data_IF_127960809016
#
_entry.id   IF_127960809016
#
_cell.length_a   1.000
_cell.length_b   1.000
_cell.length_c   1.000
_cell.angle_alpha   90.00
_cell.angle_beta   90.00
_cell.angle_gamma   90.00
#
_symmetry.space_group_name_H-M   'P 1'
#
loop_
_entity.id
_entity.type
_entity.pdbx_description
1 polymer ?
#
# COMPACT_ATOMS: atom_id res chain seq x y z
N UNK A 1 45.19 -10.66 10.51
CA UNK A 1 43.91 -10.51 11.10
C UNK A 1 43.76 -9.15 11.07
N UNK A 2 43.35 -8.33 9.78
CA UNK A 2 43.71 -6.99 10.34
C UNK A 2 41.80 -6.47 9.75
N UNK A 3 40.90 -6.04 11.09
CA UNK A 3 39.72 -5.44 10.78
C UNK A 3 39.93 -3.73 10.29
N UNK A 4 40.00 -4.06 8.40
CA UNK A 4 39.35 -2.51 7.97
C UNK A 4 38.40 -2.05 8.55
N UNK A 5 38.83 -1.07 9.11
CA UNK A 5 37.57 0.00 9.64
C UNK A 5 37.53 0.93 8.38
N UNK A 6 36.60 0.79 7.68
CA UNK A 6 36.25 1.40 6.34
C UNK A 6 36.15 3.33 7.29
N UNK A 7 37.02 4.12 7.84
CA UNK A 7 36.68 5.37 7.91
C UNK A 7 35.83 5.74 7.00
N UNK A 8 34.40 6.44 7.04
CA UNK A 8 34.27 7.38 5.91
C UNK A 8 34.14 8.63 6.27
N UNK A 9 35.22 9.38 6.05
CA UNK A 9 36.02 10.59 6.46
C UNK A 9 34.72 11.61 6.05
N UNK A 10 33.73 11.41 6.79
CA UNK A 10 32.48 12.90 6.69
C UNK A 10 32.88 13.80 8.27
N UNK A 11 33.91 14.76 7.76
CA UNK A 11 33.93 15.75 8.60
C UNK A 11 32.54 16.35 8.77
N UNK A 12 32.34 16.13 10.57
CA UNK A 12 31.22 17.18 11.39
C UNK A 12 30.02 17.06 10.61
N UNK A 13 29.10 15.95 11.38
CA UNK A 13 28.11 16.44 11.90
C UNK A 13 26.70 17.49 10.88
N UNK A 14 26.62 17.13 9.50
CA UNK A 14 25.88 18.07 8.48
C UNK A 14 24.84 16.78 8.65
N UNK A 15 23.60 17.49 8.86
CA UNK A 15 22.49 16.75 8.78
C UNK A 15 22.15 16.54 7.51
N UNK A 16 21.62 15.05 7.15
CA UNK A 16 20.85 14.71 6.02
C UNK A 16 19.22 15.41 5.43
N UNK A 17 18.96 15.23 4.63
CA UNK A 17 17.94 15.37 3.99
C UNK A 17 16.85 14.20 3.64
N UNK A 18 16.16 13.82 3.87
CA UNK A 18 14.92 12.09 3.60
C UNK A 18 14.03 12.76 3.19
N UNK A 19 13.69 12.36 2.23
CA UNK A 19 12.33 11.98 1.71
C UNK A 19 11.73 10.72 1.97
N UNK A 20 10.69 10.76 2.61
CA UNK A 20 9.35 9.98 2.83
C UNK A 20 8.62 10.25 1.88
N UNK A 21 8.15 8.49 1.04
CA UNK A 21 7.22 8.80 0.17
C UNK A 21 6.80 7.16 0.47
N UNK A 22 5.11 8.06 1.30
CA UNK A 22 3.83 6.80 1.37
C UNK A 22 3.30 6.49 0.33
N UNK A 23 2.86 5.46 0.00
CA UNK A 23 1.94 4.93 -1.39
C UNK A 23 1.84 3.80 -1.18
N UNK A 24 0.40 3.75 -1.18
CA UNK A 24 -0.75 2.68 -1.60
C UNK A 24 -0.79 2.40 -2.91
N UNK A 25 -0.07 0.84 -3.02
CA UNK A 25 -1.08 0.26 -4.55
C UNK A 25 -2.21 -0.98 -4.34
N UNK A 26 -3.16 -0.43 -4.26
CA UNK A 26 -4.68 -1.35 -4.05
C UNK A 26 -4.00 -2.77 -5.35
N UNK A 27 -3.77 -3.70 -5.01
CA UNK A 27 -4.08 -5.07 -5.56
C UNK A 27 -5.35 -5.56 -5.68
N UNK A 28 -6.16 -5.13 -6.26
CA UNK A 28 -6.88 -5.73 -6.58
C UNK A 28 -5.80 -6.48 -7.84
N UNK A 29 -5.56 -7.75 -7.34
CA UNK A 29 -5.38 -8.71 -8.46
C UNK A 29 -7.03 -8.51 -8.93
N UNK A 30 -6.60 -8.12 -10.60
CA UNK A 30 -8.31 -8.24 -11.59
C UNK A 30 -8.07 -9.76 -10.92
N UNK A 31 -9.31 -9.78 -10.40
CA UNK A 31 -10.44 -10.92 -10.69
C UNK A 31 -10.02 -10.91 -12.24
N UNK A 32 -8.81 -10.90 -13.06
CA UNK A 32 -9.08 -12.59 -14.12
C UNK A 32 -10.09 -13.10 -13.64
N UNK A 33 -11.16 -13.05 -13.88
CA UNK A 33 -12.75 -14.38 -13.72
C UNK A 33 -11.49 -15.43 -14.68
N UNK A 34 -10.24 -16.23 -13.35
CA UNK A 34 -9.82 -17.00 -14.28
C UNK A 34 -10.67 -18.10 -14.58
N UNK A 35 -9.83 -18.90 -15.53
CA UNK A 35 -11.09 -20.00 -15.80
C UNK A 35 -11.37 -21.08 -14.65
N UNK A 36 -10.41 -20.86 -13.96
CA UNK A 36 -10.12 -21.43 -12.33
C UNK A 36 -11.87 -21.05 -11.55
N UNK A 37 -11.56 -19.63 -11.27
CA UNK A 37 -12.38 -18.92 -10.48
C UNK A 37 -14.10 -19.39 -11.36
N UNK A 38 -13.88 -19.13 -12.31
CA UNK A 38 -14.87 -19.40 -12.80
C UNK A 38 -16.15 -21.02 -13.39
N UNK A 39 -14.71 -21.79 -13.17
CA UNK A 39 -14.72 -23.63 -12.77
C UNK A 39 -15.11 -23.47 -11.23
N UNK A 40 -14.85 -22.67 -10.69
CA UNK A 40 -14.75 -22.89 -8.87
C UNK A 40 -16.77 -22.57 -8.82
N UNK A 41 -16.89 -21.20 -9.67
CA UNK A 41 -18.51 -20.54 -9.09
C UNK A 41 -19.29 -22.10 -9.90
N UNK A 42 -18.61 -22.44 -11.21
CA UNK A 42 -19.21 -23.63 -11.76
C UNK A 42 -19.44 -24.92 -11.35
N UNK A 43 -18.28 -25.40 -10.01
CA UNK A 43 -18.21 -26.50 -9.27
C UNK A 43 -19.12 -26.55 -7.97
N UNK A 44 -18.84 -24.93 -7.83
CA UNK A 44 -20.30 -25.11 -6.11
C UNK A 44 -21.81 -25.64 -6.84
N UNK A 45 -22.00 -26.13 -7.53
CA UNK A 45 -23.21 -26.85 -8.11
C UNK A 45 -24.39 -25.84 -8.74
N UNK A 46 -23.62 -25.34 -9.92
CA UNK A 46 -24.88 -24.90 -11.02
C UNK A 46 -24.67 -25.00 -11.99
N UNK A 47 -24.68 -26.38 -12.47
CA UNK A 47 -24.47 -26.61 -14.14
C UNK A 47 -25.97 -26.35 -14.96
N UNK A 48 -26.44 -25.66 -14.03
CA UNK A 48 -27.77 -24.57 -15.11
C UNK A 48 -27.03 -23.13 -14.97
N UNK A 49 -25.72 -22.72 -14.29
CA UNK A 49 -25.06 -21.17 -14.17
C UNK A 49 -24.28 -21.73 -15.57
N UNK A 50 -23.76 -22.55 -16.54
CA UNK A 50 -22.95 -22.86 -17.77
C UNK A 50 -23.23 -21.82 -18.64
N UNK A 51 -24.31 -21.42 -18.88
CA UNK A 51 -25.03 -20.69 -20.28
C UNK A 51 -25.14 -19.39 -20.03
N UNK A 52 -25.46 -19.06 -18.88
CA UNK A 52 -25.24 -17.49 -18.28
C UNK A 52 -23.69 -17.10 -17.95
N UNK A 53 -23.08 -18.25 -17.26
CA UNK A 53 -21.47 -17.84 -17.17
C UNK A 53 -20.82 -17.70 -18.82
N UNK A 54 -21.10 -18.90 -19.50
CA UNK A 54 -20.73 -18.31 -20.83
C UNK A 54 -21.30 -17.07 -21.74
N UNK A 55 -22.72 -17.25 -21.23
CA UNK A 55 -23.13 -15.52 -21.82
C UNK A 55 -22.19 -14.49 -21.25
N UNK A 56 -22.28 -14.43 -19.90
CA UNK A 56 -21.56 -13.11 -19.84
C UNK A 56 -19.64 -13.31 -20.20
N UNK A 57 -19.04 -14.62 -20.53
CA UNK A 57 -17.75 -14.94 -21.11
C UNK A 57 -17.96 -14.48 -22.47
N UNK A 58 -18.82 -14.72 -23.13
CA UNK A 58 -18.86 -14.43 -24.65
C UNK A 58 -20.01 -12.84 -24.43
N UNK A 59 -20.40 -11.85 -23.50
CA UNK A 59 -20.44 -10.85 -23.86
C UNK A 59 -18.96 -10.09 -23.14
N UNK A 60 -18.62 -10.74 -22.47
CA UNK A 60 -17.41 -9.98 -22.03
C UNK A 60 -16.05 -10.07 -23.54
N UNK A 61 -16.18 -10.92 -24.24
CA UNK A 61 -15.70 -11.17 -25.40
C UNK A 61 -16.26 -10.19 -26.64
N UNK A 62 -17.70 -10.54 -26.42
CA UNK A 62 -18.36 -9.36 -27.49
C UNK A 62 -18.61 -7.75 -27.08
N UNK A 63 -18.49 -7.44 -25.76
CA UNK A 63 -17.86 -6.37 -25.26
C UNK A 63 -16.25 -5.82 -25.07
N UNK A 64 -15.71 -6.65 -25.75
CA UNK A 64 -14.44 -6.37 -26.12
C UNK A 64 -14.70 -5.84 -27.43
N UNK A 65 -15.32 -4.81 -27.39
CA UNK A 65 -15.54 -3.50 -27.78
C UNK A 65 -15.16 -3.82 -29.57
N UNK A 66 -15.84 -3.41 -30.42
CA UNK A 66 -15.94 -3.28 -32.11
C UNK A 66 -14.83 -1.54 -31.62
N UNK A 67 -14.40 -1.21 -32.92
CA UNK A 67 -13.38 -0.13 -32.97
C UNK A 67 -13.78 0.84 -32.74
N UNK A 68 -15.31 1.26 -32.28
CA UNK A 68 -15.74 2.98 -32.36
C UNK A 68 -16.09 2.29 -31.06
N UNK A 69 -16.62 1.52 -30.05
CA UNK A 69 -17.08 2.06 -28.65
C UNK A 69 -16.04 2.08 -27.43
N UNK A 70 -16.54 3.19 -26.97
CA UNK A 70 -15.44 4.25 -26.34
C UNK A 70 -15.32 3.67 -24.77
N UNK A 71 -16.13 2.11 -24.64
CA UNK A 71 -15.42 2.09 -22.85
C UNK A 71 -14.48 1.24 -22.85
N UNK A 72 -13.22 1.41 -22.85
CA UNK A 72 -12.17 1.20 -22.65
C UNK A 72 -12.23 1.01 -20.83
N UNK A 73 -12.77 -0.60 -20.62
CA UNK A 73 -12.42 -0.86 -19.35
C UNK A 73 -10.60 -0.93 -19.57
N UNK A 74 -10.00 -0.06 -19.02
CA UNK A 74 -8.27 -0.50 -18.90
C UNK A 74 -7.97 -1.34 -18.43
N UNK A 75 -7.50 -2.83 -18.68
CA UNK A 75 -6.79 -3.56 -17.35
C UNK A 75 -6.36 -2.92 -16.55
N UNK A 76 -5.96 -3.14 -15.41
CA UNK A 76 -4.89 -2.95 -14.23
C UNK A 76 -3.73 -3.10 -15.12
N UNK A 77 -2.32 -2.30 -15.09
CA UNK A 77 -1.50 -2.84 -15.51
C UNK A 77 -0.62 -3.77 -14.39
N UNK A 78 0.06 -4.75 -15.29
CA UNK A 78 0.23 -6.03 -13.84
C UNK A 78 1.29 -5.34 -13.56
N UNK A 79 1.35 -6.03 -12.19
CA UNK A 79 1.99 -5.85 -11.00
C UNK A 79 3.42 -5.67 -11.06
N UNK A 80 4.29 -6.44 -12.21
CA UNK A 80 5.48 -6.20 -12.25
C UNK A 80 5.93 -4.66 -13.15
N UNK A 81 4.76 -4.58 -13.95
CA UNK A 81 4.68 -3.41 -15.13
C UNK A 81 4.72 -2.33 -13.93
N UNK A 82 3.90 -2.28 -12.89
CA UNK A 82 3.63 -1.10 -11.59
C UNK A 82 5.06 -0.82 -11.21
N UNK A 83 5.72 -1.71 -10.94
CA UNK A 83 6.65 -2.36 -10.46
C UNK A 83 7.99 -1.41 -11.11
N UNK A 84 7.93 -1.89 -12.10
CA UNK A 84 8.79 -0.97 -12.72
C UNK A 84 8.69 -0.08 -13.16
N UNK A 85 7.28 0.36 -13.71
CA UNK A 85 7.58 2.38 -13.56
C UNK A 85 7.50 3.12 -12.26
N UNK A 86 7.21 2.14 -11.04
CA UNK A 86 7.42 3.29 -9.75
C UNK A 86 9.15 3.18 -9.50
N UNK A 87 9.89 2.04 -9.63
CA UNK A 87 11.22 2.20 -9.67
C UNK A 87 11.76 3.38 -10.53
N UNK A 88 11.27 3.22 -12.03
CA UNK A 88 11.64 4.52 -12.78
C UNK A 88 11.52 6.18 -12.02
N UNK A 89 10.02 6.04 -11.79
CA UNK A 89 9.88 6.87 -11.11
C UNK A 89 10.66 8.03 -9.70
N UNK A 90 10.98 6.80 -8.31
CA UNK A 90 11.62 7.23 -8.01
C UNK A 90 12.79 7.69 -8.04
N UNK A 91 13.24 6.69 -8.83
CA UNK A 91 14.64 7.51 -9.40
C UNK A 91 14.68 8.84 -10.19
N UNK A 92 14.01 8.89 -11.15
CA UNK A 92 13.67 10.39 -10.98
C UNK A 92 13.44 11.26 -10.16
N UNK A 93 12.82 11.30 -9.13
CA UNK A 93 12.54 11.96 -8.20
C UNK A 93 14.00 12.59 -7.51
N UNK A 94 14.75 10.91 -7.26
CA UNK A 94 15.46 11.36 -6.20
C UNK A 94 16.46 12.05 -6.79
N UNK A 95 17.17 11.47 -8.33
CA UNK A 95 18.34 12.92 -9.29
C UNK A 95 17.50 14.62 -8.94
N UNK A 96 16.19 14.37 -9.30
CA UNK A 96 16.07 16.04 -9.63
C UNK A 96 15.93 16.81 -8.38
N UNK A 97 16.07 16.28 -7.14
CA UNK A 97 15.82 17.07 -5.80
C UNK A 97 16.90 16.77 -4.90
N UNK A 98 17.81 16.13 -4.54
CA UNK A 98 18.92 15.57 -4.64
C UNK A 98 18.60 15.52 -2.79
N UNK A 99 17.96 14.87 -2.49
CA UNK A 99 17.86 14.16 -1.42
C UNK A 99 18.96 12.80 -0.92
N UNK A 100 19.45 12.93 0.54
CA UNK A 100 20.24 12.25 0.41
C UNK A 100 20.01 10.90 0.95
N UNK A 101 18.92 10.39 1.23
CA UNK A 101 17.60 9.30 1.87
C UNK A 101 16.40 9.73 1.29
N UNK A 102 16.36 8.93 0.30
CA UNK A 102 14.82 8.19 -0.31
C UNK A 102 14.56 7.16 0.13
N UNK A 103 13.30 7.29 0.90
CA UNK A 103 12.55 6.08 1.94
C UNK A 103 11.33 6.24 1.35
N UNK A 104 10.93 4.94 0.34
CA UNK A 104 9.98 4.34 0.11
C UNK A 104 9.06 3.53 0.68
N UNK A 105 7.65 3.96 1.73
CA UNK A 105 7.10 2.80 2.01
C UNK A 105 5.61 2.98 1.54
N UNK A 106 5.97 1.43 1.03
CA UNK A 106 4.63 0.55 0.17
C UNK A 106 4.15 -0.14 0.56
N UNK A 107 2.64 -0.06 0.07
CA UNK A 107 0.97 -0.99 0.79
C UNK A 107 0.97 -1.44 -0.27
N UNK A 108 0.51 -2.81 0.29
CA UNK A 108 0.57 -3.77 -0.34
C UNK A 108 1.30 -4.64 -1.61
N UNK A 109 0.75 -6.14 -1.41
CA UNK A 109 1.63 -6.89 -2.10
C UNK A 109 2.67 -7.25 -3.23
N UNK A 110 3.63 -7.00 -2.81
CA UNK A 110 5.06 -6.70 -3.57
C UNK A 110 5.61 -8.41 -3.10
N UNK A 111 5.38 -9.41 -3.96
CA UNK A 111 5.99 -10.34 -3.83
C UNK A 111 7.82 -10.11 -3.67
N UNK A 112 7.95 -10.97 -3.14
CA UNK A 112 9.63 -10.45 -3.25
C UNK A 112 10.26 -10.52 -4.81
N UNK A 113 10.05 -11.18 -5.39
CA UNK A 113 10.15 -10.94 -7.19
C UNK A 113 9.82 -9.68 -7.63
N UNK A 114 8.37 -9.10 -7.38
CA UNK A 114 8.28 -8.01 -7.73
C UNK A 114 9.70 -6.63 -7.03
N UNK A 115 10.08 -6.95 -5.58
CA UNK A 115 10.91 -5.61 -5.21
C UNK A 115 11.94 -5.57 -5.88
N UNK A 116 12.63 -6.94 -6.29
CA UNK A 116 13.75 -6.76 -7.13
C UNK A 116 13.41 -6.22 -8.65
N UNK A 117 12.46 -6.06 -9.09
CA UNK A 117 11.63 -5.43 -10.48
C UNK A 117 11.81 -3.56 -9.89
N UNK A 118 11.48 -3.19 -8.70
CA UNK A 118 11.18 -1.68 -8.64
C UNK A 118 13.14 -1.41 -8.11
N UNK A 119 13.74 -2.03 -7.72
CA UNK A 119 15.26 -1.94 -7.82
C UNK A 119 15.84 -2.00 -8.73
N UNK A 120 15.55 -3.15 -9.72
CA UNK A 120 16.33 -2.86 -11.38
C UNK A 120 15.99 -1.61 -12.13
N UNK A 121 14.71 -1.20 -11.53
CA UNK A 121 14.07 0.09 -12.01
C UNK A 121 14.81 1.52 -11.49
N UNK A 122 15.40 1.26 -9.88
CA UNK A 122 16.00 2.60 -9.52
C UNK A 122 17.39 2.46 -10.31
N UNK A 123 18.25 0.75 -10.25
CA UNK A 123 19.41 0.86 -10.55
C UNK A 123 19.64 1.32 -11.72
N UNK A 124 18.63 0.99 -12.72
CA UNK A 124 18.82 1.80 -14.21
C UNK A 124 18.67 2.66 -14.28
N UNK A 125 18.59 3.85 -12.87
CA UNK A 125 18.51 5.12 -13.08
C UNK A 125 19.95 5.77 -12.48
N UNK A 126 20.40 5.02 -11.97
CA UNK A 126 21.78 5.59 -11.15
C UNK A 126 21.91 5.65 -9.82
N UNK A 127 20.24 5.30 -9.42
CA UNK A 127 20.37 6.31 -8.13
C UNK A 127 20.99 4.75 -6.91
N UNK A 128 20.82 3.85 -7.19
CA UNK A 128 21.80 2.70 -6.27
C UNK A 128 22.93 2.62 -5.86
N UNK A 129 23.52 3.70 -7.05
CA UNK A 129 25.19 3.93 -6.99
C UNK A 129 25.69 2.80 -8.20
N UNK A 130 26.61 3.04 -8.82
CA UNK A 130 27.84 1.87 -9.80
C UNK A 130 28.94 1.71 -8.20
N UNK A 131 28.82 1.21 -7.48
CA UNK A 131 29.94 0.51 -6.39
C UNK A 131 30.56 -0.68 -7.91
N UNK A 132 31.06 -0.04 -8.87
CA UNK A 132 31.84 -0.47 -9.51
C UNK A 132 33.35 0.04 -9.58
N UNK A 133 34.23 0.13 -9.08
CA UNK A 133 35.79 0.59 -9.34
C UNK A 133 35.76 0.79 -10.67
N UNK A 134 35.80 2.17 -11.47
CA UNK A 134 37.01 2.85 -12.49
C UNK A 134 36.79 2.05 -13.69
N UNK A 135 35.81 2.91 -14.18
CA UNK A 135 35.78 2.88 -15.85
C UNK A 135 37.08 3.94 -15.72
N UNK A 136 38.23 3.53 -16.37
CA UNK A 136 39.58 4.56 -16.53
C UNK A 136 40.80 3.76 -16.66
N UNK A 137 40.99 3.34 -18.41
CA UNK A 137 42.07 2.93 -18.97
C UNK A 137 43.20 1.73 -18.18
N UNK A 138 43.53 0.93 -19.34
CA UNK A 138 44.56 -0.22 -19.56
C UNK A 138 44.94 -0.40 -18.61
N UNK A 139 45.09 -1.89 -18.68
CA UNK A 139 46.25 -3.21 -18.67
C UNK A 139 45.49 -4.45 -17.98
N UNK A 140 45.85 -5.38 -19.10
CA UNK A 140 45.90 -7.27 -18.99
C UNK A 140 46.39 -7.57 -17.87
N UNK A 141 45.30 -8.05 -17.14
CA UNK A 141 45.78 -9.08 -15.93
C UNK A 141 44.77 -9.97 -14.85
N UNK A 142 44.62 -11.14 -15.49
CA UNK A 142 43.82 -12.30 -14.99
C UNK A 142 44.04 -12.90 -13.72
N UNK A 143 43.02 -12.88 -12.42
CA UNK A 143 43.34 -13.07 -11.05
C UNK A 143 42.02 -13.12 -10.60
N UNK A 144 41.29 -13.68 -10.38
CA UNK A 144 40.35 -14.46 -10.04
C UNK A 144 39.62 -13.70 -8.09
N UNK A 145 38.29 -12.98 -8.30
CA UNK A 145 38.08 -12.92 -7.19
C UNK A 145 36.34 -12.65 -7.53
N UNK A 146 35.76 -13.61 -6.24
CA UNK A 146 34.33 -14.00 -5.96
C UNK A 146 33.58 -12.99 -6.54
N UNK A 147 32.41 -13.66 -7.35
CA UNK A 147 31.22 -12.72 -7.27
C UNK A 147 30.13 -12.76 -5.93
N UNK A 148 30.98 -12.29 -4.70
CA UNK A 148 29.91 -11.86 -3.36
C UNK A 148 29.16 -10.47 -4.29
N UNK A 149 27.65 -10.78 -4.20
CA UNK A 149 26.90 -9.34 -4.23
C UNK A 149 27.61 -8.13 -3.47
N UNK A 150 26.78 -6.91 -3.43
CA UNK A 150 27.49 -6.01 -2.53
C UNK A 150 26.78 -6.10 -1.28
N UNK A 151 26.94 -5.84 0.15
CA UNK A 151 26.63 -6.21 1.51
C UNK A 151 25.07 -5.80 1.40
N UNK A 152 24.75 -4.59 0.40
CA UNK A 152 23.19 -4.67 0.86
C UNK A 152 22.76 -5.47 0.12
N UNK A 153 22.95 -5.66 -1.33
CA UNK A 153 22.17 -7.09 -1.66
C UNK A 153 22.21 -8.54 -0.67
N UNK A 154 23.27 -8.67 0.08
CA UNK A 154 23.43 -9.78 0.93
C UNK A 154 22.62 -9.37 2.14
N UNK A 155 22.73 -8.27 2.42
CA UNK A 155 21.36 -8.03 3.93
C UNK A 155 19.56 -8.01 3.19
N UNK A 156 19.55 -8.09 1.98
CA UNK A 156 18.60 -7.84 1.34
C UNK A 156 17.99 -9.41 0.73
N UNK A 157 19.29 -9.95 0.65
CA UNK A 157 19.14 -11.61 0.17
C UNK A 157 18.37 -12.10 1.30
N UNK A 158 19.61 -11.97 2.48
CA UNK A 158 18.94 -12.11 3.82
C UNK A 158 17.61 -11.86 4.27
N UNK A 159 17.50 -10.85 4.21
CA UNK A 159 15.74 -10.19 4.44
C UNK A 159 15.01 -10.77 3.20
N UNK A 160 15.19 -11.50 2.39
CA UNK A 160 14.03 -12.31 1.52
C UNK A 160 14.01 -13.80 1.57
N UNK A 161 15.27 -14.17 1.66
CA UNK A 161 15.33 -16.06 1.91
C UNK A 161 14.92 -16.61 2.96
N UNK A 162 14.74 -15.47 4.15
CA UNK A 162 14.27 -16.10 4.99
C UNK A 162 12.36 -16.45 4.69
N UNK A 163 11.40 -17.51 5.18
CA UNK A 163 10.45 -17.84 4.67
C UNK A 163 8.94 -16.82 5.96
N UNK A 164 9.37 -15.47 5.45
CA UNK A 164 8.45 -14.70 6.02
C UNK A 164 7.00 -15.52 5.54
N UNK A 165 5.95 -16.04 6.47
CA UNK A 165 4.96 -16.66 5.88
C UNK A 165 4.17 -15.59 5.13
N UNK A 166 3.88 -15.11 3.71
CA UNK A 166 2.71 -14.45 3.57
C UNK A 166 2.36 -12.76 4.44
N UNK A 167 3.82 -12.41 4.18
CA UNK A 167 3.64 -11.28 5.22
C UNK A 167 2.45 -9.67 4.32
N UNK A 168 2.48 -9.20 4.97
CA UNK A 168 1.02 -7.88 4.91
C UNK A 168 1.40 -7.02 3.22
N UNK A 169 2.19 -7.98 2.65
CA UNK A 169 2.63 -6.87 1.16
C UNK A 169 3.41 -5.42 1.80
N UNK A 170 3.67 -5.77 2.83
CA UNK A 170 4.47 -4.27 3.34
C UNK A 170 5.68 -3.82 2.85
N UNK A 171 6.46 -3.24 2.62
CA UNK A 171 7.72 -3.15 1.94
C UNK A 171 8.22 -1.80 2.58
N UNK A 172 9.40 -1.64 2.68
CA UNK A 172 10.27 -0.50 2.94
C UNK A 172 11.18 -0.44 1.73
N UNK A 173 11.38 0.73 0.97
CA UNK A 173 12.82 1.25 -0.07
C UNK A 173 13.80 1.81 0.80
N UNK A 174 14.84 1.66 0.90
CA UNK A 174 15.84 2.95 1.08
C UNK A 174 17.02 2.75 0.16
N UNK A 175 17.05 4.25 -0.21
CA UNK A 175 18.19 4.40 -0.87
C UNK A 175 19.42 5.25 -0.06
N UNK A 176 20.50 5.13 -0.25
CA UNK A 176 21.60 6.16 0.41
C UNK A 176 22.33 6.18 1.68
N UNK A 177 21.10 5.03 2.82
CA UNK A 177 21.66 4.75 3.78
C UNK A 177 20.90 3.29 4.17
N UNK A 178 21.89 2.48 4.98
CA UNK A 178 21.38 1.17 4.91
C UNK A 178 20.10 1.10 6.31
N UNK A 179 19.39 -0.05 6.06
CA UNK A 179 18.50 -0.44 6.59
C UNK A 179 19.06 -1.07 7.68
N UNK A 180 19.10 -1.01 9.15
CA UNK A 180 19.72 -1.58 9.81
C UNK A 180 19.06 -3.01 10.58
N UNK A 181 17.26 -2.18 10.54
CA UNK A 181 16.64 -4.11 10.99
C UNK A 181 15.02 -3.57 10.55
N UNK A 182 14.18 -4.78 10.17
CA UNK A 182 13.36 -4.97 9.50
C UNK A 182 12.58 -5.80 10.66
N UNK A 183 11.45 -5.84 10.87
CA UNK A 183 10.73 -6.58 11.76
C UNK A 183 8.63 -6.46 11.25
N UNK A 184 8.36 -7.72 10.75
CA UNK A 184 6.98 -7.56 10.56
C UNK A 184 6.25 -8.47 11.48
N UNK A 185 5.35 -7.78 11.70
CA UNK A 185 3.65 -8.65 12.26
C UNK A 185 2.77 -8.67 12.13
N UNK A 186 1.94 -9.81 11.88
CA UNK A 186 0.34 -10.01 11.38
C UNK A 186 -0.67 -9.40 12.14
N UNK A 187 -1.71 -8.50 12.44
CA UNK A 187 -2.42 -8.52 13.02
C UNK A 187 -3.28 -10.01 13.04
N UNK A 188 -3.27 -9.95 14.46
CA UNK A 188 -4.28 -11.26 15.21
C UNK A 188 -5.69 -11.40 14.97
N UNK A 189 -6.70 -11.38 14.43
CA UNK A 189 -7.70 -10.60 14.93
C UNK A 189 -9.02 -11.66 16.41
N UNK A 190 -8.41 -12.62 16.58
CA UNK A 190 -8.42 -13.72 16.77
C UNK A 190 -8.24 -13.35 18.92
N UNK A 191 -7.28 -12.63 19.08
CA UNK A 191 -6.90 -12.04 20.80
C UNK A 191 -7.44 -10.45 21.21
N UNK A 192 -8.57 -10.24 20.38
CA UNK A 192 -9.00 -9.06 20.83
C UNK A 192 -9.84 -9.07 22.18
N UNK A 193 -10.30 -9.80 22.67
CA UNK A 193 -11.09 -10.09 23.50
C UNK A 193 -11.03 -10.17 24.83
N UNK A 194 -10.33 -9.32 25.19
CA UNK A 194 -10.52 -9.52 26.93
C UNK A 194 -11.59 -8.41 28.24
N UNK A 195 -12.56 -7.96 27.04
CA UNK A 195 -13.67 -7.18 27.61
C UNK A 195 -15.03 -7.84 27.29
N UNK A 196 -15.31 -9.20 27.27
CA UNK A 196 -15.99 -10.06 26.71
C UNK A 196 -16.76 -9.67 25.31
N UNK A 197 -16.33 -8.17 24.49
CA UNK A 197 -17.24 -8.22 23.23
C UNK A 197 -16.59 -9.16 22.54
N UNK A 198 -15.99 -10.28 22.52
CA UNK A 198 -15.68 -11.26 21.84
C UNK A 198 -15.90 -11.07 20.17
N UNK A 199 -15.61 -10.44 19.10
CA UNK A 199 -15.51 -10.52 18.05
C UNK A 199 -14.27 -11.67 17.61
N UNK A 200 -14.89 -13.22 17.69
CA UNK A 200 -14.43 -14.08 17.58
C UNK A 200 -14.53 -14.19 15.90
N UNK A 201 -13.84 -13.79 14.99
CA UNK A 201 -13.33 -13.59 14.38
C UNK A 201 -12.39 -14.89 13.33
N UNK A 202 -12.12 -15.97 14.37
CA UNK A 202 -12.49 -17.11 13.62
C UNK A 202 -12.42 -17.28 12.43
N UNK A 203 -13.54 -17.01 11.60
CA UNK A 203 -13.90 -17.65 10.42
C UNK A 203 -13.41 -16.15 9.85
N UNK A 204 -12.48 -15.90 8.89
CA UNK A 204 -11.82 -15.21 7.55
C UNK A 204 -12.85 -15.05 6.72
N UNK A 205 -13.84 -15.18 6.92
CA UNK A 205 -15.18 -15.98 5.73
C UNK A 205 -14.55 -16.48 4.44
N UNK A 206 -15.00 -15.90 3.56
CA UNK A 206 -15.04 -16.91 2.25
C UNK A 206 -14.13 -15.92 2.02
N UNK A 207 -12.49 -16.70 1.06
CA UNK A 207 -11.53 -15.83 0.40
C UNK A 207 -12.13 -14.49 -0.79
N UNK A 208 -13.30 -15.01 -1.92
CA UNK A 208 -13.80 -14.37 -2.59
C UNK A 208 -14.86 -13.14 -2.18
N UNK A 209 -15.16 -13.29 -0.75
CA UNK A 209 -16.18 -12.54 -0.43
C UNK A 209 -15.63 -11.52 0.45
N UNK A 210 -14.84 -11.85 1.22
CA UNK A 210 -13.73 -10.87 2.45
C UNK A 210 -12.61 -10.99 2.36
N UNK A 211 -12.11 -10.63 0.67
CA UNK A 211 -10.53 -10.39 0.01
C UNK A 211 -9.92 -9.56 1.99
N UNK A 212 -10.30 -8.74 2.02
CA UNK A 212 -9.76 -8.09 2.88
C UNK A 212 -9.43 -8.97 4.49
N UNK A 213 -10.33 -9.59 4.78
CA UNK A 213 -9.93 -10.56 5.49
C UNK A 213 -8.42 -11.52 5.50
N UNK A 214 -8.71 -11.89 4.44
CA UNK A 214 -7.36 -12.65 3.82
C UNK A 214 -6.53 -12.08 3.09
N UNK A 215 -5.97 -10.74 3.13
CA UNK A 215 -4.97 -9.88 2.94
C UNK A 215 -3.64 -10.13 3.71
N UNK A 216 -3.58 -10.79 4.78
CA UNK A 216 -2.38 -10.83 6.13
C UNK A 216 -2.20 -9.34 6.40
N UNK A 217 -3.54 -8.38 6.53
CA UNK A 217 -2.33 -7.02 6.94
C UNK A 217 -1.97 -7.51 8.23
N UNK A 218 -1.15 -6.25 8.50
CA UNK A 218 0.20 -6.17 9.84
C UNK A 218 0.42 -4.85 9.61
N UNK A 219 1.27 -4.85 10.11
CA UNK A 219 2.37 -3.65 10.63
C UNK A 219 4.21 -3.77 10.49
N UNK A 220 4.98 -3.09 9.78
CA UNK A 220 6.51 -3.45 9.51
C UNK A 220 6.94 -2.51 10.00
N UNK A 221 8.25 -2.77 10.65
CA UNK A 221 9.00 -2.04 11.53
C UNK A 221 10.76 -2.34 10.36
N UNK A 222 10.83 -0.71 9.55
CA UNK A 222 12.07 -0.48 9.27
C UNK A 222 13.07 0.55 9.97
N UNK A 223 14.20 0.17 10.70
CA UNK A 223 15.21 0.86 11.22
C UNK A 223 16.22 1.70 10.02
N UNK A 224 16.38 2.79 10.15
CA UNK A 224 16.90 3.33 9.43
C UNK A 224 18.54 3.96 10.45
N UNK A 225 19.61 3.88 9.91
CA UNK A 225 20.51 4.36 10.44
C UNK A 225 21.66 5.25 9.95
N UNK A 226 21.43 6.61 10.54
CA UNK A 226 21.68 7.88 10.07
C UNK A 226 23.13 7.89 9.83
N UNK A 227 23.76 7.26 11.03
CA UNK A 227 25.17 7.57 11.21
C UNK A 227 25.42 8.40 12.63
N UNK A 228 24.21 9.23 13.34
CA UNK A 228 23.88 9.95 14.10
C UNK A 228 22.74 9.42 15.14
N UNK A 229 22.19 9.00 14.91
CA UNK A 229 21.06 8.60 14.91
C UNK A 229 20.21 7.56 13.90
N UNK A 230 19.18 6.90 14.67
CA UNK A 230 17.81 6.30 14.07
C UNK A 230 16.99 6.73 14.00
N UNK A 231 16.30 6.13 12.46
CA UNK A 231 14.65 6.34 12.58
C UNK A 231 13.83 5.16 12.52
N UNK A 232 12.96 4.68 13.34
CA UNK A 232 12.23 3.84 13.18
C UNK A 232 10.90 3.99 12.36
N UNK A 233 10.80 3.73 11.41
CA UNK A 233 9.49 3.84 10.29
C UNK A 233 8.78 2.46 10.33
N UNK A 234 7.20 2.36 10.80
CA UNK A 234 6.41 1.51 10.95
C UNK A 234 5.29 1.88 9.58
N UNK A 235 5.27 0.81 9.50
CA UNK A 235 4.24 1.26 8.44
C UNK A 235 3.04 0.05 8.49
N UNK A 236 1.63 0.73 7.75
CA UNK A 236 0.45 -0.20 8.23
C UNK A 236 -0.45 -0.12 7.22
N UNK A 237 -1.34 -1.36 6.53
CA UNK A 237 -2.52 -1.05 6.13
C UNK A 237 -3.85 -1.80 7.08
N UNK A 238 -4.45 -0.72 7.64
CA UNK A 238 -5.37 -1.35 8.52
C UNK A 238 -6.59 -1.86 7.72
N UNK A 239 -7.81 -2.74 8.14
CA UNK A 239 -8.67 -3.12 6.87
C UNK A 239 -9.75 -2.51 6.93
N UNK A 240 -9.59 -2.04 5.66
CA UNK A 240 -10.51 -1.05 4.57
C UNK A 240 -12.18 -2.07 5.05
N UNK A 241 -12.72 -3.22 5.17
CA UNK A 241 -14.04 -3.60 5.11
C UNK A 241 -14.78 -3.25 3.68
N UNK A 242 -14.32 -2.80 2.65
CA UNK A 242 -14.62 -2.75 1.50
C UNK A 242 -14.92 -4.01 0.83
N UNK A 243 -15.78 -4.68 0.52
CA UNK A 243 -16.22 -6.13 -0.82
C UNK A 243 -15.86 -5.50 -2.69
N UNK A 244 -15.32 -6.09 -2.90
CA UNK A 244 -15.25 -6.23 -4.46
C UNK A 244 -17.33 -5.80 -5.22
N UNK A 245 -18.04 -6.74 -4.22
CA UNK A 245 -19.24 -6.80 -4.74
C UNK A 245 -20.14 -5.38 -5.06
N UNK A 246 -19.77 -4.43 -4.14
CA UNK A 246 -20.30 -3.26 -4.09
C UNK A 246 -19.95 -2.49 -5.25
N UNK A 247 -18.79 -2.91 -5.95
CA UNK A 247 -17.70 -2.11 -7.31
C UNK A 247 -18.76 -3.09 -8.41
N UNK A 248 -18.56 -4.14 -8.12
CA UNK A 248 -18.92 -5.06 -9.64
C UNK A 248 -21.09 -4.50 -9.23
N UNK A 249 -21.35 -4.32 -8.61
CA UNK A 249 -22.94 -4.45 -8.84
C UNK A 249 -23.10 -2.50 -9.32
N UNK A 250 -22.59 -1.93 -8.32
CA UNK A 250 -22.68 -0.43 -9.33
C UNK A 250 -22.27 -0.24 -10.70
N UNK A 251 -20.86 -1.32 -10.98
CA UNK A 251 -20.83 -1.51 -12.37
C UNK A 251 -21.80 -2.05 -13.62
N UNK A 252 -22.70 -3.30 -12.95
CA UNK A 252 -23.73 -3.54 -13.59
C UNK A 252 -24.73 -2.75 -13.43
N UNK A 253 -24.91 -2.20 -12.34
CA UNK A 253 -26.10 -0.69 -12.58
C UNK A 253 -25.90 0.19 -13.50
N UNK A 254 -24.86 0.73 -13.47
CA UNK A 254 -24.53 1.76 -14.73
C UNK A 254 -24.48 1.22 -16.25
N UNK A 255 -23.74 -0.35 -16.42
CA UNK A 255 -24.16 -0.79 -17.67
C UNK A 255 -25.47 -1.21 -18.07
N UNK A 256 -26.16 -1.32 -17.33
CA UNK A 256 -27.79 -1.37 -17.28
C UNK A 256 -28.31 0.28 -17.49
N UNK A 257 -27.95 1.28 -17.02
CA UNK A 257 -28.81 2.60 -17.67
C UNK A 257 -28.01 2.74 -18.53
N UNK A 258 -26.83 2.94 -18.67
CA UNK A 258 -25.89 3.55 -20.29
C UNK A 258 -26.63 2.60 -21.16
N UNK A 259 -27.01 1.52 -21.00
CA UNK A 259 -27.80 0.43 -22.08
C UNK A 259 -28.80 0.00 -22.11
N UNK A 260 -29.60 0.32 -22.23
CA UNK A 260 -31.28 -0.22 -21.46
C UNK A 260 -31.93 -1.95 -22.43
N UNK A 261 -30.84 -1.66 -23.50
CA UNK A 261 -31.05 -3.02 -24.03
C UNK A 261 -30.73 -4.47 -23.15
N UNK A 262 -29.26 -3.59 -22.68
CA UNK A 262 -28.34 -5.08 -21.55
C UNK A 262 -29.38 -5.42 -20.87
N UNK A 263 -30.15 -4.17 -20.38
CA UNK A 263 -31.08 -4.35 -19.02
C UNK A 263 -32.58 -5.57 -19.65
N UNK A 264 -32.56 -5.25 -21.15
CA UNK A 264 -33.76 -6.59 -21.01
C UNK A 264 -32.84 -7.61 -21.24
N UNK A 265 -31.97 -7.74 -21.75
CA UNK A 265 -31.08 -8.96 -22.13
C UNK A 265 -30.56 -9.79 -20.72
N UNK A 266 -30.32 -8.65 -19.31
CA UNK A 266 -30.12 -8.97 -17.70
C UNK A 266 -31.88 -9.36 -17.52
N UNK A 267 -32.68 -8.79 -17.77
CA UNK A 267 -34.04 -8.90 -17.43
C UNK A 267 -34.59 -10.27 -18.44
N UNK A 268 -34.10 -10.74 -19.09
CA UNK A 268 -34.18 -12.06 -20.48
C UNK A 268 -33.59 -13.08 -19.13
N UNK A 269 -32.04 -12.73 -18.99
CA UNK A 269 -31.59 -13.59 -17.92
C UNK A 269 -32.07 -13.64 -16.87
N UNK A 270 -32.46 -13.18 -15.68
CA UNK A 270 -33.26 -12.97 -14.68
C UNK A 270 -34.68 -13.19 -14.82
N UNK A 271 -35.16 -13.52 -15.83
CA UNK A 271 -36.80 -14.19 -16.78
C UNK A 271 -36.22 -15.90 -16.53
N UNK A 272 -35.32 -16.05 -16.43
CA UNK A 272 -34.56 -17.59 -15.51
C UNK A 272 -34.77 -17.59 -13.99
N UNK A 273 -35.54 -18.56 -13.41
CA UNK A 273 -35.47 -18.23 -12.05
C UNK A 273 -33.94 -18.66 -11.60
N UNK A 274 -33.31 -19.45 -12.14
CA UNK A 274 -32.06 -19.56 -11.69
C UNK A 274 -31.00 -18.05 -11.39
N UNK A 275 -31.18 -17.34 -12.43
CA UNK A 275 -30.53 -16.04 -12.62
C UNK A 275 -31.42 -14.91 -11.03
N UNK A 276 -32.75 -14.86 -11.37
CA UNK A 276 -33.30 -14.51 -10.59
C UNK A 276 -33.19 -14.89 -9.12
N UNK A 277 -33.07 -15.96 -8.66
CA UNK A 277 -32.42 -16.72 -7.46
C UNK A 277 -31.02 -16.10 -6.93
N UNK A 278 -30.23 -15.65 -7.96
CA UNK A 278 -28.77 -15.43 -7.80
C UNK A 278 -28.91 -13.82 -7.79
N UNK A 279 -29.33 -13.02 -8.73
CA UNK A 279 -29.85 -11.50 -8.03
C UNK A 279 -30.30 -11.71 -6.81
N UNK A 280 -31.44 -12.31 -6.11
CA UNK A 280 -31.75 -12.04 -4.64
C UNK A 280 -30.90 -12.49 -3.91
N UNK A 281 -30.04 -13.84 -4.09
CA UNK A 281 -29.12 -14.59 -3.05
C UNK A 281 -27.76 -13.10 -3.16
N UNK A 282 -27.74 -12.46 -4.35
CA UNK A 282 -26.52 -11.39 -4.75
C UNK A 282 -26.64 -10.28 -4.35
N UNK A 283 -28.16 -9.73 -3.86
CA UNK A 283 -29.09 -8.59 -3.06
C UNK A 283 -29.02 -8.66 -1.96
N UNK A 284 -29.66 -9.83 -1.16
CA UNK A 284 -29.29 -10.33 0.04
C UNK A 284 -27.96 -10.13 0.85
N UNK A 285 -27.16 -10.47 -0.49
CA UNK A 285 -25.88 -10.54 -0.10
C UNK A 285 -25.47 -8.87 0.27
N UNK A 286 -25.82 -8.20 -0.17
CA UNK A 286 -25.50 -7.22 -0.67
C UNK A 286 -24.96 -5.92 0.48
N UNK A 287 -25.83 -6.77 2.03
CA UNK A 287 -25.68 -6.42 3.02
C UNK A 287 -24.32 -7.33 3.70
N UNK A 288 -24.17 -8.59 3.26
CA UNK A 288 -23.47 -9.00 3.57
C UNK A 288 -21.93 -8.21 3.34
N UNK A 289 -21.44 -7.99 1.43
CA UNK A 289 -20.38 -7.66 0.70
C UNK A 289 -19.76 -6.02 1.69
N UNK A 290 -20.17 -5.80 2.86
CA UNK A 290 -19.66 -4.67 3.49
C UNK A 290 -19.71 -4.83 4.68
N UNK A 291 -19.29 -5.06 5.84
CA UNK A 291 -19.38 -4.99 7.56
C UNK A 291 -20.00 -3.56 7.75
N UNK A 292 -21.19 -3.44 8.28
CA UNK A 292 -21.68 -2.81 8.94
C UNK A 292 -20.27 -1.97 9.66
N UNK A 293 -20.61 -0.71 9.29
CA UNK A 293 -19.78 0.60 9.72
C UNK A 293 -19.08 0.42 11.05
N UNK A 294 -19.96 -0.49 12.16
CA UNK A 294 -19.52 -0.20 13.90
C UNK A 294 -18.65 -1.29 13.56
N UNK A 295 -18.87 -2.70 12.62
CA UNK A 295 -18.20 -3.64 12.68
C UNK A 295 -16.54 -3.77 12.06
N UNK A 296 -16.50 -2.74 11.28
CA UNK A 296 -15.39 -2.43 10.54
C UNK A 296 -14.20 -1.67 11.73
N UNK A 297 -15.11 -0.69 12.27
CA UNK A 297 -14.33 0.42 13.14
C UNK A 297 -13.89 -0.57 14.61
N UNK A 298 -14.67 -2.02 14.78
CA UNK A 298 -14.40 -2.48 15.92
C UNK A 298 -12.84 -3.54 15.47
N UNK A 299 -13.17 -3.94 14.19
CA UNK A 299 -11.98 -4.38 13.52
C UNK A 299 -10.45 -3.59 13.39
N UNK A 300 -10.74 -2.53 13.01
CA UNK A 300 -9.45 -1.36 12.98
C UNK A 300 -9.32 -1.06 14.57
N UNK A 301 -9.92 -0.96 15.49
CA UNK A 301 -9.52 -0.58 16.84
C UNK A 301 -8.57 -1.76 17.04
N UNK A 302 -8.96 -3.21 16.71
CA UNK A 302 -8.04 -4.33 17.45
C UNK A 302 -6.80 -4.23 16.41
N UNK A 303 -6.97 -3.60 15.61
CA UNK A 303 -5.54 -3.50 14.58
C UNK A 303 -4.81 -2.47 15.04
N UNK A 304 -5.43 -1.23 15.68
CA UNK A 304 -4.43 -0.35 16.24
C UNK A 304 -4.23 -0.24 17.57
N UNK A 305 -4.82 -1.07 18.56
CA UNK A 305 -4.34 -2.00 19.45
C UNK A 305 -3.14 -2.66 19.37
N UNK A 306 -2.95 -3.49 18.35
CA UNK A 306 -1.73 -4.32 17.90
C UNK A 306 -0.55 -3.66 17.50
N UNK A 307 -1.35 -2.73 16.42
CA UNK A 307 -0.09 -1.66 16.36
C UNK A 307 0.65 -0.50 17.24
N UNK A 308 -0.32 -0.46 18.13
CA UNK A 308 0.38 0.36 20.08
C UNK A 308 1.43 -0.99 20.29
N UNK A 309 0.98 -1.79 20.55
CA UNK A 309 1.50 -3.01 21.27
C UNK A 309 3.03 -3.07 20.62
N UNK A 310 2.87 -3.61 19.51
CA UNK A 310 4.22 -3.50 18.51
C UNK A 310 5.17 -2.54 19.01
N UNK A 311 4.70 -1.07 18.26
CA UNK A 311 5.35 0.13 18.81
C UNK A 311 5.85 0.17 19.85
N UNK A 312 5.12 -0.05 21.13
CA UNK A 312 5.85 -0.02 22.42
C UNK A 312 6.54 -1.10 22.74
N UNK A 313 6.65 -2.40 22.52
CA UNK A 313 7.76 -3.18 22.31
C UNK A 313 8.95 -3.46 21.46
N UNK A 314 9.12 -2.76 20.35
CA UNK A 314 10.07 -2.79 19.55
C UNK A 314 10.72 -1.30 19.58
N UNK A 315 10.25 -0.47 19.53
CA UNK A 315 10.87 0.98 19.98
C UNK A 315 12.00 1.08 20.79
N UNK A 316 13.26 1.91 20.56
CA UNK A 316 14.24 2.54 21.47
C UNK A 316 14.04 3.66 21.54
N UNK A 317 14.02 4.39 22.63
CA UNK A 317 13.68 5.90 23.17
C UNK A 317 14.71 6.84 22.19
N UNK A 318 16.14 6.38 22.04
CA UNK A 318 17.08 7.49 21.54
C UNK A 318 16.17 7.26 19.82
N UNK A 319 16.29 6.57 19.45
CA UNK A 319 15.49 6.74 17.72
C UNK A 319 14.36 7.86 17.19
N UNK A 320 14.34 8.20 16.61
CA UNK A 320 12.87 8.99 16.48
C UNK A 320 11.71 8.20 15.59
N UNK A 321 10.26 8.10 16.07
CA UNK A 321 9.27 7.35 15.62
C UNK A 321 8.40 7.91 14.59
N UNK A 322 8.72 7.45 13.00
CA UNK A 322 7.78 7.77 11.72
C UNK A 322 6.84 6.50 12.16
N UNK A 323 5.22 6.49 11.67
CA UNK A 323 4.26 5.83 11.61
C UNK A 323 3.49 6.53 10.37
N UNK A 324 3.70 5.65 9.12
CA UNK A 324 2.62 5.99 8.46
C UNK A 324 1.93 4.74 7.20
N UNK A 325 0.76 4.93 6.66
CA UNK A 325 0.03 3.94 6.53
C UNK A 325 -1.19 4.14 5.83
N UNK A 326 -2.02 3.58 5.06
CA UNK A 326 -3.47 3.30 4.94
C UNK A 326 -4.04 3.43 6.28
N UNK A 327 -4.57 3.89 6.68
CA UNK A 327 -5.48 3.14 8.34
C UNK A 327 -6.92 3.05 7.54
N UNK A 328 -7.25 3.30 6.00
CA UNK A 328 -8.87 3.16 5.89
C UNK A 328 -9.79 3.36 6.85
N UNK A 329 -9.29 4.71 7.72
CA UNK A 329 -10.32 5.97 8.60
C UNK A 329 -10.28 7.03 8.23
N UNK A 330 -11.48 7.20 7.70
CA UNK A 330 -11.94 8.49 7.11
C UNK A 330 -12.00 9.53 7.99
N UNK A 331 -11.14 11.06 7.37
CA UNK A 331 -10.66 11.82 8.64
C UNK A 331 -12.16 12.90 8.81
N UNK A 332 -13.07 12.38 7.40
CA UNK A 332 -14.31 13.37 8.34
C UNK A 332 -15.54 12.66 8.84
N UNK A 333 -14.87 11.49 8.97
CA UNK A 333 -15.85 10.45 10.28
C UNK A 333 -15.65 10.45 11.42
N UNK A 334 -16.30 11.40 11.98
CA UNK A 334 -15.95 11.42 13.61
C UNK A 334 -15.75 10.58 14.72
N UNK A 335 -16.08 8.92 14.17
CA UNK A 335 -16.03 7.90 15.05
C UNK A 335 -14.61 7.00 14.37
N UNK A 336 -14.09 7.63 13.35
CA UNK A 336 -12.53 7.41 12.67
C UNK A 336 -11.30 8.36 13.46
N UNK A 337 -11.41 9.47 13.39
CA UNK A 337 -10.98 10.35 14.27
C UNK A 337 -11.32 9.98 15.63
N UNK A 338 -12.12 9.91 16.36
CA UNK A 338 -12.09 9.03 17.75
C UNK A 338 -11.09 8.51 18.09
N UNK A 339 -11.62 7.06 16.72
CA UNK A 339 -10.54 5.95 17.23
C UNK A 339 -8.92 6.19 17.11
N UNK A 340 -8.78 7.44 16.22
CA UNK A 340 -7.16 7.58 15.71
C UNK A 340 -7.01 8.28 16.87
N UNK A 341 -7.67 9.00 17.46
CA UNK A 341 -7.24 10.27 18.65
C UNK A 341 -6.94 8.53 20.01
N UNK A 342 -7.92 7.88 20.32
CA UNK A 342 -7.73 7.01 21.45
C UNK A 342 -6.24 6.63 21.01
N UNK A 343 -6.19 6.27 20.11
CA UNK A 343 -4.42 5.33 20.05
C UNK A 343 -3.61 6.42 19.81
N UNK A 344 -3.49 7.62 19.78
CA UNK A 344 -2.22 8.80 19.98
C UNK A 344 -2.61 9.02 21.23
N UNK A 345 -3.13 8.91 21.96
CA UNK A 345 -3.30 9.35 23.27
C UNK A 345 -2.45 8.16 23.76
N UNK A 346 -2.88 6.32 23.84
CA UNK A 346 -2.40 5.43 24.81
C UNK A 346 -0.51 5.45 24.02
N UNK A 347 0.02 5.73 22.66
CA UNK A 347 1.39 6.01 22.65
C UNK A 347 1.64 7.01 23.27
N UNK A 348 1.14 8.34 23.19
CA UNK A 348 1.41 9.30 24.48
C UNK A 348 1.21 8.95 26.03
N UNK A 349 0.99 8.07 26.14
CA UNK A 349 0.46 8.09 27.97
C UNK A 349 1.87 6.83 28.12
N UNK A 350 2.33 6.02 27.09
CA UNK A 350 3.65 5.07 26.19
C UNK A 350 5.14 6.51 26.97
N UNK A 351 4.89 7.86 26.45
CA UNK A 351 6.36 8.12 26.14
C UNK A 351 5.90 8.64 25.01
N UNK A 352 5.01 7.86 23.59
CA UNK A 352 5.73 8.13 22.49
C UNK A 352 4.66 9.23 21.64
N UNK A 353 4.77 10.09 21.79
CA UNK A 353 3.78 11.78 21.31
C UNK A 353 4.14 11.60 20.12
N UNK A 354 2.95 11.38 19.33
CA UNK A 354 2.87 11.40 17.74
C UNK A 354 1.73 13.08 17.42
N UNK A 355 2.81 13.44 16.50
CA UNK A 355 2.23 14.52 15.81
C UNK A 355 1.87 13.99 14.67
N UNK A 356 0.37 14.66 13.82
CA UNK A 356 0.36 14.46 12.34
C UNK A 356 0.51 15.42 11.55
N UNK A 357 1.37 14.90 10.59
CA UNK A 357 2.13 15.49 9.51
C UNK A 357 0.81 16.59 8.97
N UNK A 358 0.27 16.36 8.47
CA UNK A 358 -1.31 16.58 7.70
C UNK A 358 -1.85 17.63 8.02
N UNK A 359 -2.04 16.94 9.76
CA UNK A 359 -3.29 18.02 10.87
C UNK A 359 -3.79 19.46 10.55
N UNK A 360 -2.77 20.67 10.15
CA UNK A 360 -3.16 21.88 9.78
C UNK A 360 -3.87 22.04 8.22
N UNK A 361 -2.98 20.85 7.38
CA UNK A 361 -3.71 21.01 6.13
C UNK A 361 -4.58 20.40 5.82
N UNK A 362 -5.55 19.63 6.28
CA UNK A 362 -6.43 19.08 6.51
C UNK A 362 -7.59 19.47 6.96
N UNK A 363 -7.18 20.72 7.90
CA UNK A 363 -7.61 21.58 8.83
C UNK A 363 -8.43 22.97 7.86
N UNK A 364 -7.53 23.40 6.92
CA UNK A 364 -7.90 24.03 5.95
C UNK A 364 -8.25 23.93 4.47
N UNK A 365 -7.87 23.32 4.03
CA UNK A 365 -7.79 22.76 2.57
C UNK A 365 -8.77 21.66 2.22
N UNK A 366 -10.24 21.84 2.13
CA UNK A 366 -10.78 20.92 1.10
C UNK A 366 -11.09 20.37 -0.13
N UNK A 367 -9.73 20.77 -0.46
CA UNK A 367 -9.46 20.48 -1.89
C UNK A 367 -8.24 19.70 -1.84
N UNK A 368 -7.67 19.63 -0.52
CA UNK A 368 -6.14 18.48 -0.56
C UNK A 368 -6.72 16.90 -0.32
N UNK A 369 -7.78 16.86 -0.62
CA UNK A 369 -8.52 15.40 -0.48
C UNK A 369 -7.88 14.18 -1.45
N UNK A 370 -7.07 13.23 -0.62
CA UNK A 370 -6.77 11.92 -1.17
C UNK A 370 -8.02 11.45 -2.37
N UNK A 371 -8.25 11.95 -3.52
CA UNK A 371 -9.10 11.85 -4.43
C UNK A 371 -8.66 10.35 -4.54
N UNK A 372 -9.40 9.31 -4.51
CA UNK A 372 -9.43 8.10 -5.18
C UNK A 372 -9.36 9.22 -7.04
N UNK A 373 -9.14 9.11 -8.11
CA UNK A 373 -9.17 10.39 -8.58
C UNK A 373 -10.60 9.65 -9.63
N UNK A 374 -11.12 10.34 -9.78
CA UNK A 374 -12.67 10.27 -10.66
C UNK A 374 -12.00 9.12 -12.05
N UNK A 375 -10.77 9.51 -12.46
CA UNK A 375 -10.53 8.15 -13.60
C UNK A 375 -9.49 7.14 -13.02
N UNK A 376 -9.23 7.30 -11.55
CA UNK A 376 -8.45 6.24 -11.06
C UNK A 376 -9.75 5.07 -11.12
N UNK A 377 -10.95 5.24 -10.83
CA UNK A 377 -12.04 4.42 -10.61
C UNK A 377 -13.08 5.11 -12.34
N UNK A 378 -12.55 4.31 -13.51
CA UNK A 378 -13.60 4.18 -14.31
C UNK A 378 -14.23 5.24 -14.77
N UNK A 379 -14.36 6.43 -15.83
CA UNK A 379 -14.49 7.29 -15.85
C UNK A 379 -16.18 7.86 -15.41
N UNK A 380 -15.77 8.06 -13.46
CA UNK A 380 -16.66 8.21 -12.76
C UNK A 380 -17.02 9.75 -13.17
N UNK A 381 -17.70 9.87 -14.29
CA UNK A 381 -18.09 11.14 -14.56
C UNK A 381 -18.90 11.51 -13.38
N UNK A 382 -18.24 12.50 -12.55
CA UNK A 382 -19.01 13.12 -11.33
C UNK A 382 -20.18 13.23 -11.04
N UNK A 383 -20.25 12.10 -10.36
CA UNK A 383 -20.89 11.84 -9.65
C UNK A 383 -20.46 12.60 -8.25
N UNK A 384 -21.25 14.48 -7.79
CA UNK A 384 -20.32 15.71 -7.43
C UNK A 384 -21.22 15.05 -6.09
N UNK A 385 -21.06 14.00 -5.11
CA UNK A 385 -21.91 13.32 -3.98
C UNK A 385 -21.07 12.46 -2.96
N UNK A 386 -20.30 11.88 -3.65
CA UNK A 386 -19.50 11.65 -2.35
C UNK A 386 -17.77 12.47 -2.09
N UNK A 387 -18.40 12.96 -0.56
CA UNK A 387 -17.66 13.53 -0.47
C UNK A 387 -15.85 12.82 0.14
N UNK A 388 -14.48 13.41 -0.86
CA UNK A 388 -13.32 12.57 -0.36
C UNK A 388 -12.97 12.43 0.94
N UNK A 389 -12.59 11.13 0.77
CA UNK A 389 -11.84 10.73 1.80
C UNK A 389 -10.50 10.88 2.17
N UNK A 390 -10.10 10.93 3.64
CA UNK A 390 -8.39 10.85 3.45
C UNK A 390 -8.27 9.32 4.83
N UNK A 391 -7.49 8.69 4.23
CA UNK A 391 -7.47 7.23 4.51
C UNK A 391 -6.00 7.08 5.02
N UNK A 392 -5.44 8.01 4.71
CA UNK A 392 -3.99 7.65 4.71
C UNK A 392 -2.88 8.65 5.45
N UNK A 393 -2.45 8.37 6.56
CA UNK A 393 -1.78 9.46 7.42
C UNK A 393 -0.16 8.90 7.37
N UNK A 394 0.63 10.04 7.93
CA UNK A 394 1.67 9.85 8.32
C UNK A 394 2.19 10.86 9.53
N UNK A 395 2.31 10.59 10.63
CA UNK A 395 2.48 10.84 12.04
C UNK A 395 4.04 10.74 12.52
N UNK A 396 4.75 11.45 12.76
CA UNK A 396 5.93 12.05 13.58
C UNK A 396 5.70 11.86 15.03
N UNK A 397 7.04 11.47 15.74
CA UNK A 397 7.10 11.15 17.31
C UNK A 397 7.80 12.95 17.75
N UNK A 398 6.97 13.89 18.02
CA UNK A 398 7.71 15.05 18.92
C UNK A 398 9.14 14.57 19.58
N UNK A 399 10.40 15.12 19.14
CA UNK A 399 11.95 15.18 19.73
C UNK A 399 11.56 15.61 21.27
N UNK A 400 12.14 14.38 22.08
CA UNK A 400 12.48 13.97 22.78
C UNK A 400 13.85 14.28 23.32
N UNK A 401 14.56 14.41 24.88
CA UNK A 401 16.04 14.36 25.08
C UNK A 401 16.45 13.27 24.87
N UNK A 402 15.70 11.61 24.94
CA UNK A 402 16.16 10.88 24.78
C UNK A 402 17.29 10.42 23.23
N UNK A 403 16.29 11.04 22.32
CA UNK A 403 16.48 11.16 20.67
C UNK A 403 17.92 11.18 20.07
N UNK A 404 18.84 10.57 19.54
CA UNK A 404 20.29 11.26 19.18
C UNK A 404 20.56 11.65 18.04
N UNK A 405 18.96 11.80 17.11
CA UNK A 405 18.44 13.01 16.17
C UNK A 405 17.47 13.71 16.18
N UNK A 406 17.19 14.77 16.00
CA UNK A 406 15.72 15.29 15.53
C UNK A 406 15.42 15.43 14.19
N UNK A 407 14.52 15.66 13.80
CA UNK A 407 13.80 15.54 12.48
C UNK A 407 12.96 16.47 12.42
N UNK A 408 12.77 17.29 11.35
CA UNK A 408 12.09 18.73 11.02
C UNK A 408 11.32 18.58 9.96
N UNK A 409 10.04 19.02 9.61
CA UNK A 409 9.32 18.64 8.65
C UNK A 409 10.07 19.68 7.34
N UNK A 410 10.40 19.42 6.40
CA UNK A 410 10.86 20.63 5.39
C UNK A 410 9.91 21.39 4.72
N UNK A 411 8.91 19.93 3.95
CA UNK A 411 7.94 20.31 3.58
C UNK A 411 7.24 18.87 3.25
N UNK A 412 5.67 19.14 3.28
CA UNK A 412 4.60 18.15 2.49
C UNK A 412 4.14 18.10 1.26
N UNK A 413 4.22 17.13 0.61
CA UNK A 413 3.27 17.43 -0.68
C UNK A 413 2.39 16.17 -1.22
N UNK A 414 1.46 16.50 -1.58
CA UNK A 414 0.56 15.11 -1.87
C UNK A 414 1.10 14.99 -3.49
N UNK A 415 1.08 13.24 -3.81
CA UNK A 415 2.08 13.66 -5.26
C UNK A 415 1.30 11.95 -5.91
N UNK A 416 0.67 12.34 -7.21
CA UNK A 416 0.57 11.69 -8.46
C UNK A 416 1.37 10.99 -8.94
N UNK A 417 1.43 9.35 -8.77
CA UNK A 417 2.03 8.98 -9.78
C UNK A 417 1.60 8.52 -11.01
N UNK A 418 1.49 9.86 -11.64
CA UNK A 418 1.07 9.45 -13.65
C UNK A 418 1.89 8.39 -13.92
N UNK A 419 1.12 7.34 -15.15
CA UNK A 419 1.86 6.38 -15.53
C UNK A 419 2.50 7.06 -16.92
N UNK A 420 3.44 6.30 -17.89
CA UNK A 420 3.74 7.06 -18.79
C UNK A 420 2.79 7.68 -19.76
N UNK A 421 3.15 8.11 -20.58
CA UNK A 421 1.89 8.77 -21.71
C UNK A 421 1.85 7.48 -22.59
N UNK A 422 0.50 7.34 -23.03
CA UNK A 422 0.51 5.96 -24.39
C UNK A 422 0.15 4.71 -23.25
N UNK A 423 0.55 4.49 -22.24
CA UNK A 423 0.26 3.38 -21.34
C UNK A 423 -1.31 2.82 -21.36
N UNK A 424 -1.76 1.88 -21.43
CA UNK A 424 -3.00 1.04 -21.48
C UNK A 424 -3.17 0.99 -20.27
N UNK A 425 -4.75 1.61 -19.67
CA UNK A 425 -5.03 0.72 -18.41
C UNK A 425 -5.60 2.18 -17.76
N UNK A 426 -5.09 2.28 -16.15
CA UNK A 426 -5.11 3.30 -15.43
C UNK A 426 -4.54 4.21 -15.77
N UNK A 427 -4.51 5.75 -15.60
CA UNK A 427 -3.72 6.76 -15.74
C UNK A 427 -2.37 7.28 -14.96
N UNK A 428 -2.73 6.36 -13.59
CA UNK A 428 -1.77 6.48 -12.56
C UNK A 428 -1.91 5.08 -12.31
N UNK A 429 -0.42 4.86 -11.10
CA UNK A 429 0.17 3.62 -10.20
C UNK A 429 -0.75 3.27 -9.60
N UNK A 430 -1.97 4.00 -8.75
CA UNK A 430 -2.14 3.80 -7.92
C UNK A 430 -4.02 4.49 -8.01
N UNK A 431 -4.50 4.27 -7.06
CA UNK A 431 -6.13 4.84 -6.71
C UNK A 431 -5.94 5.84 -5.30
N UNK A 432 -4.57 5.72 -4.87
CA UNK A 432 -4.04 6.44 -3.38
C UNK A 432 -3.59 7.71 -4.48
N UNK A 433 -3.45 8.75 -3.60
CA UNK A 433 -2.36 9.98 -3.63
C UNK A 433 -1.63 9.83 -2.78
N UNK A 434 -0.56 9.28 -3.30
CA UNK A 434 0.93 9.21 -2.31
C UNK A 434 1.02 10.55 -1.19
N UNK A 435 1.54 10.11 -0.29
CA UNK A 435 1.72 11.39 0.82
C UNK A 435 3.48 11.46 0.71
N UNK A 436 3.93 12.60 0.52
CA UNK A 436 5.30 12.85 0.59
C UNK A 436 5.56 13.77 1.48
N UNK A 437 6.53 13.65 2.33
CA UNK A 437 7.74 14.31 3.11
C UNK A 437 8.65 14.59 3.11
N UNK A 438 9.13 15.44 2.83
CA UNK A 438 10.86 15.67 2.98
C UNK A 438 11.15 16.47 4.63
N UNK A 439 12.00 15.52 5.19
CA UNK A 439 12.03 15.56 6.15
C UNK A 439 14.14 16.22 6.50
N UNK A 440 14.11 16.94 7.41
CA UNK A 440 15.71 17.28 7.86
C UNK A 440 16.14 16.67 8.73
N UNK A 441 16.96 15.75 8.94
CA UNK A 441 17.56 15.38 9.90
C UNK A 441 19.07 15.71 10.66
N UNK A 442 19.09 16.21 11.42
CA UNK A 442 20.48 16.85 12.31
C UNK A 442 20.68 15.49 13.45
N UNK A 443 22.12 15.34 13.83
CA UNK A 443 22.56 15.14 15.00
C UNK A 443 21.32 16.01 16.34
N UNK A 444 21.23 15.66 17.22
CA UNK A 444 20.77 16.46 18.53
C UNK A 444 21.88 16.76 19.63
N UNK A 445 21.40 18.60 18.96
CA UNK A 445 22.60 19.36 20.03
C UNK A 445 22.46 18.86 21.26
N UNK A 446 23.51 18.64 22.31
CA UNK A 446 23.71 18.42 23.69
C UNK A 446 22.75 19.70 24.27
#
# INVERSE_FOLDING_TARGET
MGHSHFSTGSQGGEGCTIRLIWYNTFLLHGIELNARMVSDLVAMGAPTLTPALGTLAALGEKLSLGPRSRLRVGAKPSTRQRASELGARLGELHRAQGAEVMVAALGEVFCPQLLDTIRDGLDETGVLGASGPGAGMGGAGLGGAGNEPPRWMQSLAAAASDELPMSSGLRTLSVGRPISRVVAEPFHLTRAAHDGSALTLLNRGHPIRDPDFWANKGVLLTEIDLGFGGIELYTTHLFSGQVIGEALWLGLQRLTRRRPWLAGTLARALQNPVAARLLDRFEAQRHFFSLPKKKRLLVQRAQLRQLNEFICRHHRAQNVVVVAGDFNLNWHDASARALLADTLDQLAGAGIVLDDVWAGARANDSSLVTMIEPACLFEYEQSQASTPEWLDYVFIERETEAHEATLAIASQQLRHFARQPGSEGMRFLSDHIGLEVMLRAAPRRP
#
